data_IF_379781676305
#
_entry.id   IF_379781676305
#
_cell.length_a   1.000
_cell.length_b   1.000
_cell.length_c   1.000
_cell.angle_alpha   90.00
_cell.angle_beta   90.00
_cell.angle_gamma   90.00
#
_symmetry.space_group_name_H-M   'P 1'
#
loop_
_entity.id
_entity.type
_entity.pdbx_description
1 polymer ?
#
# COMPACT_ATOMS: atom_id res chain seq x y z
N UNK A 1 8.42 0.55 -2.90
CA UNK A 1 8.35 -0.66 -4.07
C UNK A 1 6.64 -0.53 -4.37
N UNK A 2 5.85 -0.70 -5.61
CA UNK A 2 4.87 -0.26 -6.53
C UNK A 2 4.05 -1.46 -5.84
N UNK A 3 2.87 -1.51 -5.42
CA UNK A 3 1.83 -2.80 -5.29
C UNK A 3 0.94 -2.08 -6.17
N UNK A 4 0.68 -2.06 -7.18
CA UNK A 4 -0.77 -2.14 -8.14
C UNK A 4 -2.15 -2.77 -7.39
N UNK A 5 -2.64 -2.16 -7.26
CA UNK A 5 -4.29 -2.34 -7.09
C UNK A 5 -5.14 -2.38 -8.13
N UNK A 6 -6.00 -3.60 -8.64
CA UNK A 6 -7.31 -3.38 -9.22
C UNK A 6 -7.86 -2.14 -9.09
N UNK A 7 -8.43 -1.09 -10.21
CA UNK A 7 -9.57 -0.31 -9.82
C UNK A 7 -10.43 -0.71 -8.71
N UNK A 8 -10.56 0.47 -7.80
CA UNK A 8 -11.81 -0.10 -6.28
C UNK A 8 -11.21 -1.05 -5.95
N UNK A 9 -10.40 -1.63 -5.54
CA UNK A 9 -9.77 -3.36 -5.17
C UNK A 9 -8.92 -3.08 -4.07
N UNK A 10 -8.92 -3.60 -2.62
CA UNK A 10 -8.09 -3.50 -1.93
C UNK A 10 -7.21 -4.98 -1.91
N UNK A 11 -7.45 -6.40 -2.84
CA UNK A 11 -6.83 -7.29 -2.54
C UNK A 11 -5.56 -7.01 -3.30
N UNK A 12 -4.90 -7.57 -2.53
CA UNK A 12 -2.96 -7.61 -3.08
C UNK A 12 -3.07 -8.39 -4.48
N UNK A 13 -2.62 -8.42 -4.89
CA UNK A 13 -2.02 -9.26 -6.40
C UNK A 13 -1.32 -10.27 -6.07
N UNK A 14 -1.15 -11.62 -6.33
CA UNK A 14 -0.23 -12.67 -6.10
C UNK A 14 1.09 -12.27 -6.44
N UNK A 15 1.34 -11.89 -7.69
CA UNK A 15 2.89 -11.32 -7.80
C UNK A 15 3.36 -10.40 -7.08
N UNK A 16 2.77 -9.69 -6.02
CA UNK A 16 3.01 -8.67 -4.92
C UNK A 16 3.07 -9.56 -3.46
N UNK A 17 2.69 -10.50 -3.67
CA UNK A 17 2.82 -11.68 -2.46
C UNK A 17 4.17 -11.63 -2.10
N UNK A 18 5.15 -12.31 -3.15
CA UNK A 18 6.27 -12.65 -3.02
C UNK A 18 7.26 -11.63 -2.09
N UNK A 19 7.11 -10.71 -2.84
CA UNK A 19 7.85 -9.23 -2.18
C UNK A 19 7.79 -8.90 -0.87
N UNK A 20 6.27 -9.00 -0.37
CA UNK A 20 5.61 -9.26 0.56
C UNK A 20 6.08 -10.05 1.87
N UNK A 21 6.19 -11.07 1.73
CA UNK A 21 7.27 -12.20 2.17
C UNK A 21 8.27 -11.77 2.24
N UNK A 22 9.33 -11.95 1.39
CA UNK A 22 10.66 -11.05 1.67
C UNK A 22 10.63 -9.68 2.63
N UNK A 23 9.56 -9.14 2.70
CA UNK A 23 9.65 -7.91 3.64
C UNK A 23 9.05 -8.44 5.39
N UNK A 24 8.42 -9.34 5.23
CA UNK A 24 7.86 -9.99 6.35
C UNK A 24 9.00 -10.98 7.13
N UNK A 25 10.10 -11.61 6.38
CA UNK A 25 11.09 -11.73 6.98
C UNK A 25 12.31 -11.43 7.41
N UNK A 26 12.52 -9.44 6.82
CA UNK A 26 12.92 -9.08 7.26
C UNK A 26 12.70 -8.30 8.36
N UNK A 27 11.32 -7.81 8.63
CA UNK A 27 10.93 -7.48 9.70
C UNK A 27 10.88 -8.11 11.00
N UNK A 28 11.05 -9.40 10.60
CA UNK A 28 11.30 -10.12 11.80
C UNK A 28 12.79 -10.40 12.08
N UNK A 29 13.83 -10.35 11.58
CA UNK A 29 14.85 -10.44 12.21
C UNK A 29 15.60 -8.88 12.39
N UNK A 30 15.06 -8.00 12.40
CA UNK A 30 15.37 -6.55 13.00
C UNK A 30 14.68 -6.29 14.26
N UNK A 31 15.18 -6.13 14.91
CA UNK A 31 14.38 -5.32 16.64
C UNK A 31 14.30 -3.44 16.23
N UNK A 32 13.56 -3.15 17.14
CA UNK A 32 13.05 -1.71 16.66
C UNK A 32 13.23 -0.81 15.48
N UNK A 33 12.68 -1.69 14.59
CA UNK A 33 12.05 -1.09 13.19
C UNK A 33 10.87 -1.00 13.39
N UNK A 34 10.07 0.08 12.92
CA UNK A 34 8.55 0.26 12.57
C UNK A 34 8.52 0.50 11.10
N UNK A 35 7.49 0.04 10.50
CA UNK A 35 7.33 -0.07 9.00
C UNK A 35 6.05 0.70 9.30
N UNK A 36 5.94 1.80 7.88
CA UNK A 36 4.92 3.13 7.72
C UNK A 36 4.47 2.74 6.25
N UNK A 37 3.34 1.87 6.09
CA UNK A 37 2.34 1.57 4.82
C UNK A 37 1.80 2.45 4.32
N UNK A 38 2.06 3.43 3.42
CA UNK A 38 1.57 4.16 2.57
C UNK A 38 0.46 3.83 1.55
N UNK A 39 -0.41 4.53 1.80
CA UNK A 39 -1.43 3.92 0.78
C UNK A 39 -1.96 5.08 -0.34
N UNK A 40 -1.91 5.02 -1.99
CA UNK A 40 -2.22 5.80 -2.77
C UNK A 40 -3.30 5.34 -4.04
N UNK A 41 -3.92 6.29 -4.46
CA UNK A 41 -4.64 6.37 -5.42
C UNK A 41 -4.38 7.76 -6.52
N UNK A 42 -5.12 6.78 -7.41
CA UNK A 42 -4.55 8.03 -8.78
C UNK A 42 -6.13 8.88 -8.42
N UNK A 43 -6.16 10.48 -9.07
CA UNK A 43 -7.13 11.80 -8.74
C UNK A 43 -8.56 11.36 -9.52
N UNK A 44 -8.50 10.12 -10.15
CA UNK A 44 -10.00 9.36 -10.29
C UNK A 44 -11.01 9.46 -9.03
N UNK A 45 -11.99 10.00 -9.29
CA UNK A 45 -13.76 9.85 -8.77
C UNK A 45 -13.52 11.02 -7.26
N UNK A 46 -14.03 10.69 -6.49
CA UNK A 46 -14.34 11.83 -4.95
C UNK A 46 -12.93 11.63 -4.24
N UNK A 47 -12.18 12.64 -2.94
CA UNK A 47 -11.50 12.55 -2.80
C UNK A 47 -11.14 12.00 -1.11
N UNK A 48 -12.30 11.86 -0.48
CA UNK A 48 -12.81 11.08 0.63
C UNK A 48 -13.25 9.81 0.15
N UNK A 49 -13.20 9.32 -0.69
CA UNK A 49 -13.44 7.84 -1.75
C UNK A 49 -12.00 7.41 -1.76
N UNK A 50 -11.12 8.55 -2.06
CA UNK A 50 -9.88 7.83 -2.26
C UNK A 50 -8.69 8.13 -1.07
N UNK A 51 -9.11 8.46 -0.37
CA UNK A 51 -8.61 8.44 1.10
C UNK A 51 -9.08 7.37 1.48
N UNK A 52 -10.24 6.84 1.79
CA UNK A 52 -10.82 5.40 2.52
C UNK A 52 -10.44 4.15 1.74
N UNK A 53 -10.13 4.82 0.37
CA UNK A 53 -9.41 3.26 -0.62
C UNK A 53 -8.32 3.03 -0.48
N UNK A 54 -7.30 4.25 -0.28
CA UNK A 54 -6.34 3.78 0.34
C UNK A 54 -5.75 3.42 0.97
N UNK A 55 -6.53 3.96 1.99
CA UNK A 55 -6.61 3.02 3.82
C UNK A 55 -6.48 1.87 3.61
N UNK A 56 -7.78 1.58 3.15
CA UNK A 56 -8.01 0.10 3.30
C UNK A 56 -6.81 -0.72 2.18
N UNK A 57 -6.27 -0.28 1.26
CA UNK A 57 -5.12 -0.88 0.61
C UNK A 57 -4.04 -1.11 1.67
N UNK A 58 -3.30 0.15 2.37
CA UNK A 58 -2.39 -0.11 3.53
C UNK A 58 -2.87 -1.17 4.37
N UNK A 59 -3.91 -1.08 5.00
CA UNK A 59 -4.17 -2.03 6.15
C UNK A 59 -4.24 -3.36 5.44
N UNK A 60 -4.61 -3.52 4.27
CA UNK A 60 -4.48 -5.30 3.76
C UNK A 60 -3.12 -5.49 3.50
N UNK A 61 -2.11 -4.63 3.60
CA UNK A 61 -0.66 -4.71 3.21
C UNK A 61 -0.31 -5.18 4.28
N UNK A 62 -0.89 -4.27 5.68
CA UNK A 62 -0.54 -4.53 7.03
C UNK A 62 -1.01 -6.06 7.46
N UNK A 63 -2.43 -6.50 7.22
CA UNK A 63 -3.11 -7.69 7.60
C UNK A 63 -2.33 -8.97 6.87
N UNK A 64 -2.08 -8.89 5.81
CA UNK A 64 -1.15 -9.73 5.54
C UNK A 64 0.33 -10.13 5.68
N UNK A 65 1.19 -8.76 6.47
CA UNK A 65 2.21 -9.04 6.61
C UNK A 65 2.03 -9.30 8.37
N UNK A 66 1.11 -9.24 9.31
CA UNK A 66 0.89 -9.70 10.38
C UNK A 66 0.25 -11.32 10.36
N UNK A 67 -0.17 -11.70 9.20
CA UNK A 67 -0.64 -13.10 9.09
C UNK A 67 0.54 -13.83 8.49
N UNK A 68 1.74 -13.42 8.00
CA UNK A 68 2.98 -14.04 8.04
C UNK A 68 4.14 -13.78 9.38
N UNK A 69 3.56 -13.25 10.28
CA UNK A 69 4.08 -13.01 12.16
C UNK A 69 4.48 -12.12 11.95
N UNK A 70 4.39 -10.86 11.36
CA UNK A 70 5.14 -9.79 11.69
C UNK A 70 4.51 -9.04 12.93
N UNK A 71 4.97 -8.73 14.03
CA UNK A 71 4.39 -8.17 15.30
C UNK A 71 3.64 -6.50 14.45
N UNK A 72 2.40 -6.49 14.98
CA UNK A 72 1.55 -5.86 14.36
C UNK A 72 1.69 -4.38 15.25
N UNK A 73 2.15 -4.20 16.19
CA UNK A 73 3.05 -3.09 16.90
C UNK A 73 3.91 -1.94 16.53
N UNK A 74 4.28 -3.33 15.13
CA UNK A 74 5.37 -2.51 14.19
C UNK A 74 4.93 -1.96 12.68
N UNK A 75 3.83 -2.00 12.72
CA UNK A 75 3.14 -1.61 11.53
C UNK A 75 2.40 -0.94 11.56
N UNK A 76 2.14 0.12 10.95
CA UNK A 76 1.10 1.62 11.11
C UNK A 76 0.70 1.40 9.23
N UNK A 77 -0.58 1.82 8.90
CA UNK A 77 -1.34 1.87 7.86
C UNK A 77 -1.81 3.08 7.28
N UNK A 78 -1.48 3.96 6.46
CA UNK A 78 -1.76 5.23 6.17
C UNK A 78 -2.27 5.63 5.24
N UNK A 79 -3.38 6.14 4.65
CA UNK A 79 -4.34 5.98 3.60
C UNK A 79 -3.59 7.90 3.21
N UNK A 80 -3.06 7.61 2.27
CA UNK A 80 -3.14 9.57 1.63
C UNK A 80 -3.79 9.50 0.40
N UNK A 81 -4.78 8.91 -0.11
CA UNK A 81 -5.56 9.08 -1.17
C UNK A 81 -4.78 9.34 -2.51
N UNK A 82 -5.59 10.73 -2.77
CA UNK A 82 -4.44 11.67 -4.10
C UNK A 82 -3.58 12.58 -4.09
N UNK A 83 -3.62 12.81 -2.66
CA UNK A 83 -2.82 14.02 -1.87
C UNK A 83 -1.05 14.29 -2.59
N UNK A 84 -0.59 12.79 -2.76
CA UNK A 84 0.83 12.60 -2.84
C UNK A 84 1.35 12.23 -4.26
N UNK A 85 1.17 12.58 -5.85
CA UNK A 85 1.06 11.89 -6.44
C UNK A 85 2.67 12.19 -7.07
N UNK A 86 3.04 10.69 -7.51
CA UNK A 86 4.89 10.37 -8.26
C UNK A 86 4.65 10.78 -9.52
N UNK A 87 3.02 10.62 -10.24
CA UNK A 87 3.58 11.08 -11.62
C UNK A 87 1.78 11.51 -12.00
N UNK A 88 1.92 11.96 -13.35
CA UNK A 88 0.92 13.50 -13.93
C UNK A 88 -0.30 12.20 -13.75
N UNK A 89 -1.63 12.70 -13.40
CA UNK A 89 -2.60 11.79 -12.99
C UNK A 89 -3.50 12.00 -14.87
N UNK A 90 -3.01 13.01 -15.72
CA UNK A 90 -4.26 12.81 -16.78
C UNK A 90 -3.70 12.04 -17.43
N UNK A 91 -2.31 11.06 -17.92
CA UNK A 91 -1.81 9.88 -18.31
C UNK A 91 -2.81 8.53 -17.79
N UNK A 92 -3.17 7.66 -18.65
CA UNK A 92 -3.63 6.22 -17.53
C UNK A 92 -1.98 5.50 -16.84
N UNK A 93 -0.45 6.20 -17.83
CA UNK A 93 0.35 5.50 -16.84
C UNK A 93 0.72 6.02 -15.73
N UNK A 94 0.56 7.41 -16.29
CA UNK A 94 0.66 8.08 -14.57
C UNK A 94 -0.32 8.07 -13.40
N UNK A 95 -1.75 7.58 -13.81
CA UNK A 95 -2.65 7.23 -12.89
C UNK A 95 -1.99 5.98 -12.21
N UNK A 96 -1.29 4.90 -12.83
CA UNK A 96 -0.94 3.25 -12.99
C UNK A 96 -0.03 3.80 -11.97
N UNK A 97 0.68 4.50 -12.03
CA UNK A 97 1.89 4.83 -11.34
C UNK A 97 1.21 5.66 -9.01
N UNK A 98 0.48 6.37 -9.63
CA UNK A 98 -0.19 6.69 -8.54
C UNK A 98 -0.85 5.95 -7.85
N UNK A 99 -1.58 4.75 -8.05
CA UNK A 99 -1.99 3.36 -7.71
C UNK A 99 -1.33 2.61 -6.70
N UNK A 100 -0.54 3.18 -5.91
CA UNK A 100 0.57 2.50 -5.45
C UNK A 100 0.44 2.26 -3.76
N UNK A 101 1.24 1.02 -3.18
CA UNK A 101 1.96 1.34 -1.82
C UNK A 101 3.21 2.05 -1.71
N UNK A 102 3.44 2.28 -0.53
CA UNK A 102 5.44 3.17 -0.25
C UNK A 102 5.60 2.51 1.33
N UNK A 103 6.50 2.04 1.60
CA UNK A 103 7.19 1.57 2.59
C UNK A 103 8.30 0.81 2.91
#
# INVERSE_FOLDING_TARGET
QIINFASGSSDIPADNKAILDQAATLLNKVSGVKLNVGGHTDSTGNAAANKALSQRRAQAVVDYLISKGVDGTKLVAQGHGSDQPVAENTTEEGRFKNRRIEF
#
